data_IF_337771807902
#
_entry.id   IF_337771807902
#
_cell.length_a   1.000
_cell.length_b   1.000
_cell.length_c   1.000
_cell.angle_alpha   90.00
_cell.angle_beta   90.00
_cell.angle_gamma   90.00
#
_symmetry.space_group_name_H-M   'P 1'
#
loop_
_entity.id
_entity.type
_entity.pdbx_description
1 polymer ?
#
# COMPACT_ATOMS: atom_id res chain seq x y z
N UNK A 1 4.98 -19.37 8.41
CA UNK A 1 4.30 -20.03 6.88
C UNK A 1 3.24 -18.78 6.76
N UNK A 2 3.56 -18.46 5.29
CA UNK A 2 2.87 -17.49 4.49
C UNK A 2 2.17 -18.81 3.49
N UNK A 3 1.25 -18.69 3.85
CA UNK A 3 0.19 -19.39 2.73
C UNK A 3 -0.24 -19.00 1.68
N UNK A 4 0.92 -18.64 0.93
CA UNK A 4 0.70 -18.34 -0.68
C UNK A 4 -0.73 -19.30 -1.34
N UNK A 5 -1.68 -18.68 -1.13
CA UNK A 5 -2.86 -19.29 -1.91
C UNK A 5 -2.98 -19.15 -3.51
N UNK A 6 -2.37 -20.36 -4.21
CA UNK A 6 -2.18 -20.21 -5.77
C UNK A 6 -3.49 -19.70 -6.49
N UNK A 7 -3.63 -18.46 -7.32
CA UNK A 7 -4.18 -17.91 -7.82
C UNK A 7 -5.40 -16.61 -7.09
N UNK A 8 -4.70 -16.81 -5.57
CA UNK A 8 -5.49 -15.40 -5.10
C UNK A 8 -4.67 -13.58 -5.75
N UNK A 9 -5.46 -13.29 -6.37
CA UNK A 9 -5.37 -11.73 -6.89
C UNK A 9 -6.09 -10.67 -6.16
N UNK A 10 -5.09 -10.41 -5.04
CA UNK A 10 -5.92 -9.01 -4.46
C UNK A 10 -6.73 -7.91 -5.51
N UNK A 11 -7.38 -7.27 -4.86
CA UNK A 11 -8.08 -6.23 -6.21
C UNK A 11 -8.43 -5.71 -5.21
N UNK A 12 -8.80 -4.20 -5.25
CA UNK A 12 -9.51 -3.02 -4.86
C UNK A 12 -10.75 -3.19 -4.27
N UNK A 13 -11.16 -3.26 -2.82
CA UNK A 13 -12.54 -3.50 -2.32
C UNK A 13 -13.54 -2.14 -2.68
N UNK A 14 -12.96 -1.23 -2.96
CA UNK A 14 -14.12 -0.29 -3.60
C UNK A 14 -14.45 0.05 -5.59
N UNK A 15 -13.15 -0.62 -6.35
CA UNK A 15 -13.45 -0.45 -7.60
C UNK A 15 -13.46 -1.49 -7.88
N UNK A 16 -12.90 -2.92 -7.70
CA UNK A 16 -12.05 -4.29 -8.05
C UNK A 16 -11.04 -4.23 -9.04
N UNK A 17 -10.41 -2.81 -9.04
CA UNK A 17 -9.30 -2.61 -9.91
C UNK A 17 -7.73 -3.49 -9.51
N UNK A 18 -6.71 -4.33 -10.05
CA UNK A 18 -6.18 -5.38 -9.35
C UNK A 18 -4.96 -4.29 -9.35
N UNK A 19 -4.86 -3.86 -9.36
CA UNK A 19 -3.26 -2.93 -9.08
C UNK A 19 -3.45 -1.95 -7.76
N UNK A 20 -2.35 -1.77 -7.18
CA UNK A 20 -2.27 -1.27 -6.41
C UNK A 20 -0.60 -0.34 -6.50
N UNK A 21 -0.47 0.96 -5.91
CA UNK A 21 0.46 1.53 -5.34
C UNK A 21 1.13 1.95 -4.08
N UNK A 22 2.18 1.79 -3.92
CA UNK A 22 2.41 2.23 -2.24
C UNK A 22 3.39 3.80 -2.26
N UNK A 23 3.03 4.55 -1.82
CA UNK A 23 3.53 5.87 -2.08
C UNK A 23 3.77 6.23 -0.55
N UNK A 24 5.22 6.83 -0.56
CA UNK A 24 5.64 7.59 0.54
C UNK A 24 4.69 8.78 0.92
N UNK A 25 4.30 8.68 1.94
CA UNK A 25 3.69 9.81 2.94
C UNK A 25 4.75 10.70 3.78
N UNK A 26 4.92 11.73 3.98
CA UNK A 26 5.27 12.73 4.66
C UNK A 26 4.93 13.50 5.20
N UNK A 27 3.62 13.78 5.33
CA UNK A 27 2.57 14.98 5.12
C UNK A 27 1.89 14.18 6.15
N UNK A 28 2.00 13.28 6.47
CA UNK A 28 0.93 12.43 7.89
C UNK A 28 1.22 13.11 9.14
N UNK A 29 0.36 14.54 9.62
CA UNK A 29 0.50 15.21 11.20
C UNK A 29 0.54 14.32 12.08
N UNK A 30 1.86 14.15 13.25
CA UNK A 30 1.65 13.27 14.31
C UNK A 30 2.03 11.87 14.17
N UNK A 31 2.96 11.67 12.66
CA UNK A 31 3.90 10.41 12.40
C UNK A 31 4.64 10.30 13.47
N UNK A 32 5.30 8.93 14.27
CA UNK A 32 6.48 9.31 14.97
C UNK A 32 7.71 8.54 14.19
N UNK A 33 6.90 8.01 12.67
CA UNK A 33 7.78 7.36 12.05
C UNK A 33 7.18 7.86 10.26
N UNK A 34 8.32 7.66 9.36
CA UNK A 34 7.67 8.00 7.77
C UNK A 34 7.05 6.70 7.88
N UNK A 35 5.78 6.91 6.87
CA UNK A 35 4.70 6.00 6.81
C UNK A 35 4.70 5.73 5.49
N UNK A 36 3.97 4.87 4.41
CA UNK A 36 3.74 4.24 2.88
C UNK A 36 2.55 3.89 3.21
N UNK A 37 1.48 4.35 1.86
CA UNK A 37 0.33 4.02 1.59
C UNK A 37 0.02 3.27 0.89
N UNK A 38 -0.71 2.23 0.69
CA UNK A 38 -1.17 1.60 -0.17
C UNK A 38 -2.26 1.73 -1.02
N UNK A 39 -1.99 2.38 -2.11
CA UNK A 39 -3.25 3.03 -2.68
C UNK A 39 -4.01 1.88 -3.97
N UNK A 40 -5.17 1.95 -4.09
CA UNK A 40 -5.66 1.42 -5.21
C UNK A 40 -4.85 2.65 -6.70
N UNK A 41 -4.50 1.77 -7.40
CA UNK A 41 -3.53 2.33 -8.76
C UNK A 41 -4.42 2.34 -10.08
N UNK A 42 -6.01 2.56 -9.86
CA UNK A 42 -6.74 3.73 -10.57
C UNK A 42 -6.70 4.59 -10.05
N UNK A 43 -6.73 5.76 -11.16
CA UNK A 43 -6.35 7.11 -10.42
C UNK A 43 -7.51 7.62 -10.14
N UNK A 44 -8.94 7.28 -10.74
CA UNK A 44 -10.01 7.67 -10.64
C UNK A 44 -10.50 7.38 -9.24
N UNK A 45 -9.99 6.24 -8.60
CA UNK A 45 -9.97 5.27 -7.29
C UNK A 45 -9.33 5.94 -6.15
N UNK A 46 -8.30 5.46 -6.32
CA UNK A 46 -7.17 6.25 -5.02
C UNK A 46 -7.04 5.79 -3.68
N UNK A 47 -8.19 4.67 -3.96
CA UNK A 47 -8.66 4.53 -2.29
C UNK A 47 -7.58 3.89 -2.10
N UNK A 48 -7.33 4.29 0.01
CA UNK A 48 -6.45 3.87 0.72
C UNK A 48 -6.57 2.45 1.33
N UNK A 49 -5.94 1.47 0.90
CA UNK A 49 -5.97 -0.06 1.27
C UNK A 49 -5.64 -0.24 2.64
N UNK A 50 -4.17 -0.19 2.65
CA UNK A 50 -3.32 -0.02 3.93
C UNK A 50 -2.75 1.52 4.48
N UNK A 51 -2.19 0.96 5.55
CA UNK A 51 -0.75 2.43 5.94
C UNK A 51 0.11 1.09 6.47
N UNK A 52 1.08 1.74 6.38
CA UNK A 52 2.65 0.28 6.50
C UNK A 52 3.54 1.97 7.27
N UNK A 53 4.52 1.04 7.91
CA UNK A 53 5.91 1.90 7.96
C UNK A 53 6.72 2.35 6.90
N UNK A 54 7.19 2.87 6.83
CA UNK A 54 8.15 3.34 5.19
C UNK A 54 9.23 2.06 4.95
N UNK A 55 9.69 1.68 6.12
CA UNK A 55 10.89 0.70 6.35
C UNK A 55 10.15 -0.62 6.14
N UNK A 56 9.17 -1.44 5.96
CA UNK A 56 8.12 -2.38 5.29
C UNK A 56 7.94 -2.14 4.09
N UNK A 57 7.72 -0.93 3.27
CA UNK A 57 7.60 -0.75 1.97
C UNK A 57 8.88 -0.56 0.96
N UNK A 58 10.04 0.05 1.85
CA UNK A 58 10.98 -0.26 0.75
C UNK A 58 12.53 -0.60 1.56
N UNK A 59 12.79 -1.52 0.66
CA UNK A 59 14.44 -1.79 1.70
C UNK A 59 15.22 -0.93 1.17
N UNK A 60 15.20 0.54 2.37
CA UNK A 60 16.32 1.08 2.10
C UNK A 60 17.45 0.43 2.52
N UNK A 61 18.50 0.17 1.33
CA UNK A 61 19.95 0.01 1.75
C UNK A 61 20.40 1.17 2.02
N UNK A 62 20.76 1.49 3.01
CA UNK A 62 21.74 2.51 3.75
C UNK A 62 23.10 2.72 2.77
#
# INVERSE_FOLDING_TARGET
METQVEGFRATCPKCGHPEFVVTPSENVENADKMLAFVLCGDVDCQHLISVLPGTAAWHIRD
#
